data_IF_194753098784
#
_entry.id   IF_194753098784
#
_cell.length_a   1.000
_cell.length_b   1.000
_cell.length_c   1.000
_cell.angle_alpha   90.00
_cell.angle_beta   90.00
_cell.angle_gamma   90.00
#
_symmetry.space_group_name_H-M   'P 1'
#
loop_
_entity.id
_entity.type
_entity.pdbx_description
1 polymer ?
#
# COMPACT_ATOMS: atom_id res chain seq x y z
N UNK A 1 35.08 42.90 -47.02
CA UNK A 1 33.66 43.63 -47.64
C UNK A 1 32.83 42.17 -47.54
N UNK A 2 32.14 42.25 -46.97
CA UNK A 2 31.24 41.11 -46.82
C UNK A 2 30.78 40.90 -45.37
N UNK A 3 30.39 40.73 -44.59
CA UNK A 3 28.90 41.26 -43.78
C UNK A 3 28.53 39.62 -43.82
N UNK A 4 28.27 39.24 -42.68
CA UNK A 4 27.38 39.26 -41.85
C UNK A 4 26.09 37.63 -42.32
N UNK A 5 26.22 36.91 -41.76
CA UNK A 5 24.94 36.13 -41.77
C UNK A 5 25.22 35.49 -40.57
N UNK A 6 25.40 36.18 -39.15
CA UNK A 6 24.49 35.43 -38.05
C UNK A 6 22.85 35.12 -38.38
N UNK A 7 22.45 34.28 -38.31
CA UNK A 7 21.21 33.70 -38.36
C UNK A 7 20.95 33.46 -37.06
N UNK A 8 20.16 34.41 -36.32
CA UNK A 8 19.19 34.52 -35.25
C UNK A 8 18.31 33.45 -35.20
N UNK A 9 18.82 32.35 -34.60
CA UNK A 9 17.48 31.42 -34.01
C UNK A 9 17.12 31.82 -32.79
N UNK A 10 15.84 32.99 -32.93
CA UNK A 10 15.26 33.41 -32.27
C UNK A 10 14.46 32.72 -31.67
N UNK A 11 14.60 32.43 -30.39
CA UNK A 11 14.22 31.22 -29.62
C UNK A 11 12.52 32.00 -29.37
N UNK A 12 11.83 30.98 -30.28
CA UNK A 12 10.29 30.99 -29.88
C UNK A 12 9.91 31.66 -28.04
N UNK A 13 8.88 32.30 -28.38
CA UNK A 13 8.49 33.44 -27.15
C UNK A 13 7.97 32.59 -26.28
N UNK A 14 8.53 32.33 -25.01
CA UNK A 14 8.25 31.15 -24.07
C UNK A 14 6.17 30.73 -24.08
N UNK A 15 5.48 31.79 -24.02
CA UNK A 15 4.27 32.20 -24.03
C UNK A 15 3.94 30.84 -25.22
N UNK A 16 4.34 30.93 -26.88
CA UNK A 16 4.11 30.10 -27.46
C UNK A 16 4.85 28.92 -27.48
N UNK A 17 5.85 28.60 -26.85
CA UNK A 17 6.27 26.91 -26.48
C UNK A 17 5.50 26.76 -25.53
N UNK A 18 4.80 27.61 -24.31
CA UNK A 18 3.88 26.76 -23.67
C UNK A 18 2.80 26.62 -24.23
N UNK A 19 2.13 26.96 -25.64
CA UNK A 19 0.86 26.85 -26.17
C UNK A 19 1.02 25.37 -27.26
N UNK A 20 2.20 25.30 -27.64
CA UNK A 20 3.05 24.02 -28.37
C UNK A 20 2.81 22.69 -27.13
N UNK A 21 3.11 22.82 -25.69
CA UNK A 21 3.44 22.29 -25.22
C UNK A 21 1.74 21.47 -24.81
N UNK A 22 1.19 22.49 -24.60
CA UNK A 22 -0.10 21.99 -24.01
C UNK A 22 -1.16 21.24 -24.97
N UNK A 23 -0.42 21.73 -25.98
CA UNK A 23 -1.73 21.11 -27.33
C UNK A 23 -1.36 19.96 -27.40
N UNK A 24 0.23 19.65 -27.24
CA UNK A 24 0.61 18.05 -27.23
C UNK A 24 0.49 16.90 -26.08
N UNK A 25 0.40 17.82 -24.98
CA UNK A 25 -0.35 17.44 -23.80
C UNK A 25 -1.62 16.89 -23.31
N UNK A 26 -2.41 18.09 -24.33
CA UNK A 26 -4.27 17.61 -24.73
C UNK A 26 -4.25 16.60 -25.51
N UNK A 27 -3.52 16.20 -26.28
CA UNK A 27 -3.18 15.01 -27.42
C UNK A 27 -2.89 13.70 -26.71
N UNK A 28 -2.16 13.75 -25.71
CA UNK A 28 -1.68 12.67 -24.63
C UNK A 28 -2.60 12.30 -23.98
N UNK A 29 -3.72 13.22 -23.05
CA UNK A 29 -4.59 13.03 -22.41
C UNK A 29 -5.63 12.94 -23.08
N UNK A 30 -6.05 12.94 -24.06
CA UNK A 30 -7.42 12.15 -24.72
C UNK A 30 -7.08 10.82 -25.41
N UNK A 31 -5.80 10.85 -25.46
CA UNK A 31 -5.59 9.02 -25.99
C UNK A 31 -5.28 8.16 -24.83
N UNK A 32 -5.00 8.54 -23.84
CA UNK A 32 -4.50 8.10 -22.30
C UNK A 32 -5.82 8.18 -21.45
N UNK A 33 -6.81 8.80 -21.70
CA UNK A 33 -8.27 8.67 -21.43
C UNK A 33 -9.04 7.43 -21.95
N UNK A 34 -8.67 7.71 -23.45
CA UNK A 34 -9.15 6.34 -24.29
C UNK A 34 -9.06 5.07 -24.08
N UNK A 35 -7.49 4.57 -23.96
CA UNK A 35 -6.70 3.68 -23.51
C UNK A 35 -7.22 2.90 -22.02
N UNK A 36 -7.50 4.43 -21.03
CA UNK A 36 -8.33 3.92 -19.57
C UNK A 36 -9.58 3.36 -20.16
N UNK A 37 -10.27 4.05 -20.95
CA UNK A 37 -11.67 3.05 -20.73
C UNK A 37 -11.67 1.66 -21.42
N UNK A 38 -10.66 1.59 -22.44
CA UNK A 38 -10.37 0.33 -22.93
C UNK A 38 -10.20 -0.40 -21.95
N UNK A 39 -9.13 -0.49 -20.97
CA UNK A 39 -8.65 -1.26 -19.99
C UNK A 39 -10.17 -1.23 -19.18
N UNK A 40 -10.63 -0.75 -18.77
CA UNK A 40 -11.89 -0.65 -18.00
C UNK A 40 -12.80 -1.82 -18.23
N UNK A 41 -13.42 -1.85 -19.80
CA UNK A 41 -13.75 -2.44 -20.33
C UNK A 41 -13.53 -3.98 -20.20
N UNK A 42 -12.55 -4.08 -20.39
CA UNK A 42 -11.65 -5.71 -20.39
C UNK A 42 -11.71 -6.10 -19.10
N UNK A 43 -11.38 -5.07 -18.02
CA UNK A 43 -11.74 -5.39 -16.60
C UNK A 43 -13.31 -5.88 -16.07
N UNK A 44 -13.85 -4.88 -17.10
CA UNK A 44 -15.76 -5.43 -16.96
C UNK A 44 -16.19 -6.58 -17.58
N UNK A 45 -15.39 -7.07 -18.42
CA UNK A 45 -15.38 -8.26 -19.17
C UNK A 45 -14.76 -9.99 -18.45
N UNK A 46 -13.48 -9.43 -17.66
CA UNK A 46 -13.14 -10.14 -16.67
C UNK A 46 -13.51 -10.80 -15.74
N UNK A 47 -14.40 -9.87 -15.17
CA UNK A 47 -15.46 -9.91 -13.73
C UNK A 47 -16.99 -10.34 -14.25
N UNK A 48 -17.18 -10.00 -15.22
CA UNK A 48 -18.64 -10.76 -15.76
C UNK A 48 -18.33 -11.85 -16.51
N UNK A 49 -17.56 -12.32 -16.52
CA UNK A 49 -17.43 -13.59 -17.31
C UNK A 49 -16.42 -14.74 -16.20
N UNK A 50 -15.90 -14.35 -14.92
CA UNK A 50 -15.99 -14.57 -13.60
C UNK A 50 -14.10 -15.43 -13.91
N UNK A 51 -13.35 -14.46 -15.16
CA UNK A 51 -12.14 -14.87 -15.33
C UNK A 51 -11.08 -15.18 -14.25
N UNK A 52 -11.68 -14.15 -13.17
CA UNK A 52 -10.34 -13.93 -12.49
C UNK A 52 -9.66 -15.15 -11.63
N UNK A 53 -10.58 -15.94 -11.34
CA UNK A 53 -9.88 -17.16 -10.92
C UNK A 53 -8.97 -18.27 -11.21
N UNK A 54 -9.71 -17.96 -12.66
CA UNK A 54 -8.43 -19.23 -13.46
C UNK A 54 -6.97 -18.54 -13.51
N UNK A 55 -6.67 -17.51 -12.91
CA UNK A 55 -5.49 -16.80 -12.87
C UNK A 55 -4.84 -16.97 -11.96
N UNK A 56 -5.47 -17.37 -10.52
CA UNK A 56 -5.03 -17.91 -9.48
C UNK A 56 -4.64 -16.50 -8.30
N UNK A 57 -4.98 -15.40 -9.13
CA UNK A 57 -4.92 -14.13 -8.29
C UNK A 57 -6.25 -14.06 -7.44
N UNK A 58 -6.48 -13.41 -6.13
CA UNK A 58 -7.08 -13.96 -5.26
C UNK A 58 -8.11 -12.54 -5.16
N UNK A 59 -8.35 -11.87 -6.03
CA UNK A 59 -9.36 -10.55 -5.85
C UNK A 59 -8.96 -9.84 -7.78
N UNK A 60 -10.05 -9.58 -8.64
CA UNK A 60 -9.92 -9.16 -9.88
C UNK A 60 -9.10 -7.35 -9.28
N UNK A 61 -9.02 -6.68 -7.88
CA UNK A 61 -8.43 -5.46 -7.92
C UNK A 61 -6.85 -6.26 -7.79
N UNK A 62 -6.74 -7.52 -7.23
CA UNK A 62 -4.86 -7.73 -7.23
C UNK A 62 -4.88 -8.38 -9.03
N UNK A 63 -5.53 -8.79 -9.61
CA UNK A 63 -5.36 -9.42 -10.83
C UNK A 63 -4.75 -8.03 -11.74
N UNK A 64 -5.71 -6.54 -11.70
CA UNK A 64 -5.69 -5.79 -12.54
C UNK A 64 -4.24 -4.95 -11.87
N UNK A 65 -3.71 -4.82 -10.87
CA UNK A 65 -2.95 -4.38 -10.33
C UNK A 65 -1.39 -5.39 -10.60
N UNK A 66 -1.34 -6.59 -10.59
CA UNK A 66 -0.46 -7.17 -11.04
C UNK A 66 0.00 -7.41 -12.51
N UNK A 67 -0.74 -7.16 -13.37
CA UNK A 67 -1.24 -7.59 -14.60
C UNK A 67 -1.04 -5.88 -15.42
N UNK A 68 -1.30 -5.40 -15.29
CA UNK A 68 -1.36 -3.94 -15.51
C UNK A 68 0.12 -2.80 -15.02
N UNK A 69 0.42 -3.05 -13.35
CA UNK A 69 1.67 -2.91 -13.02
C UNK A 69 1.25 -1.34 -12.36
N UNK A 70 -0.43 -1.39 -12.00
CA UNK A 70 -0.04 -0.12 -11.19
C UNK A 70 -0.63 -0.52 -9.73
N UNK A 71 -0.38 0.79 -9.20
CA UNK A 71 -0.72 0.42 -7.63
C UNK A 71 -2.13 -0.01 -7.16
N UNK A 72 -2.39 -0.70 -6.05
CA UNK A 72 -3.14 -1.29 -5.90
C UNK A 72 -4.84 0.15 -5.60
N UNK A 73 -4.51 0.97 -5.20
CA UNK A 73 -5.39 2.19 -5.04
C UNK A 73 -5.83 2.50 -6.49
N UNK A 74 -5.40 2.68 -7.71
CA UNK A 74 -5.06 3.17 -9.34
C UNK A 74 -6.33 1.77 -9.47
N UNK A 75 -6.15 0.29 -9.12
CA UNK A 75 -6.25 -0.74 -9.79
C UNK A 75 -7.83 -0.90 -9.12
N UNK A 76 -8.06 -0.49 -7.86
CA UNK A 76 -9.50 0.13 -6.78
C UNK A 76 -10.54 0.86 -7.82
N UNK A 77 -9.35 1.98 -8.52
CA UNK A 77 -10.43 3.22 -8.83
C UNK A 77 -10.88 2.74 -10.13
N UNK A 78 -9.79 1.71 -11.32
CA UNK A 78 -10.52 1.14 -12.50
C UNK A 78 -11.26 0.14 -12.52
N UNK A 79 -11.35 -0.88 -11.09
CA UNK A 79 -12.53 -1.92 -10.68
C UNK A 79 -13.55 -1.11 -10.68
N UNK A 80 -13.85 -0.22 -9.88
CA UNK A 80 -14.80 0.66 -9.07
C UNK A 80 -15.14 1.17 -10.42
N UNK A 81 -15.06 1.84 -11.43
CA UNK A 81 -15.53 2.30 -13.27
C UNK A 81 -16.03 1.52 -13.63
N UNK A 82 -15.29 -0.21 -13.52
CA UNK A 82 -15.55 -1.40 -14.80
C UNK A 82 -17.40 -1.66 -13.80
N UNK A 83 -17.28 -1.80 -12.84
CA UNK A 83 -18.14 -2.03 -11.63
C UNK A 83 -19.50 -1.05 -12.67
N UNK A 84 -19.56 -0.34 -12.53
CA UNK A 84 -20.69 0.54 -12.68
C UNK A 84 -20.66 1.57 -14.10
N UNK A 85 -20.06 0.60 -15.15
CA UNK A 85 -20.49 1.22 -16.93
C UNK A 85 -21.53 1.31 -17.08
N UNK A 86 -22.67 0.05 -16.80
CA UNK A 86 -23.70 0.17 -17.47
C UNK A 86 -24.93 1.19 -16.51
N UNK A 87 -24.22 1.57 -15.65
CA UNK A 87 -24.70 2.86 -14.62
C UNK A 87 -24.44 3.98 -14.50
N UNK A 88 -23.34 3.82 -15.68
CA UNK A 88 -22.70 5.86 -16.07
C UNK A 88 -22.46 6.01 -17.37
N UNK A 89 -23.26 5.17 -18.40
CA UNK A 89 -23.20 5.14 -19.45
C UNK A 89 -22.37 6.57 -20.54
N UNK A 90 -22.99 7.90 -19.81
CA UNK A 90 -22.43 9.13 -20.21
C UNK A 90 -21.23 9.25 -20.08
N UNK A 91 -20.76 8.97 -18.99
CA UNK A 91 -19.12 8.89 -17.93
C UNK A 91 -18.67 8.04 -18.59
N UNK A 92 -19.03 6.56 -19.24
CA UNK A 92 -17.88 5.69 -19.92
C UNK A 92 -17.92 6.62 -21.19
N UNK A 93 -18.73 6.29 -21.78
CA UNK A 93 -18.68 7.19 -23.38
C UNK A 93 -17.53 8.81 -23.17
N UNK A 94 -17.81 9.61 -22.27
CA UNK A 94 -16.91 10.45 -21.89
C UNK A 94 -15.28 9.83 -21.67
N UNK A 95 -15.09 8.71 -21.35
CA UNK A 95 -13.68 8.46 -20.88
C UNK A 95 -13.05 7.54 -22.59
N UNK A 96 -14.34 6.87 -22.89
CA UNK A 96 -14.17 6.11 -24.61
C UNK A 96 -13.68 7.29 -25.30
N UNK A 97 -14.30 8.38 -25.65
CA UNK A 97 -13.53 9.04 -26.06
C UNK A 97 -12.87 10.21 -25.63
N UNK A 98 -12.32 9.67 -24.85
CA UNK A 98 -10.86 10.54 -24.12
C UNK A 98 -11.30 12.05 -23.51
N UNK A 99 -13.07 12.47 -23.21
CA UNK A 99 -13.13 13.42 -23.04
C UNK A 99 -12.93 13.75 -21.67
N UNK A 100 -13.31 12.50 -20.39
CA UNK A 100 -13.31 12.53 -19.23
C UNK A 100 -11.96 11.31 -19.20
N UNK A 101 -11.16 12.06 -17.67
CA UNK A 101 -10.52 11.32 -17.14
C UNK A 101 -10.57 10.15 -16.31
N UNK A 102 -9.56 8.87 -16.15
CA UNK A 102 -10.14 7.87 -15.21
C UNK A 102 -10.53 8.43 -13.74
N UNK A 103 -9.74 9.30 -13.56
CA UNK A 103 -9.39 9.98 -12.11
C UNK A 103 -10.73 10.59 -11.42
N UNK A 104 -11.45 11.48 -12.79
CA UNK A 104 -12.78 12.25 -12.99
C UNK A 104 -13.97 10.84 -13.30
N UNK A 105 -13.89 9.84 -13.64
CA UNK A 105 -15.02 8.77 -13.85
C UNK A 105 -15.05 7.95 -12.63
N UNK A 106 -13.53 7.75 -11.87
CA UNK A 106 -13.36 7.12 -10.98
C UNK A 106 -14.44 7.65 -9.43
N UNK A 107 -14.13 8.87 -8.95
CA UNK A 107 -14.94 9.74 -7.97
C UNK A 107 -16.09 9.72 -8.18
N UNK A 108 -16.63 9.65 -9.33
CA UNK A 108 -18.34 9.73 -10.14
C UNK A 108 -18.69 7.93 -9.54
N UNK A 109 -17.90 6.92 -10.24
CA UNK A 109 -18.41 5.88 -10.31
C UNK A 109 -17.88 5.42 -8.40
N UNK A 110 -17.64 6.33 -7.58
CA UNK A 110 -17.01 5.33 -6.23
C UNK A 110 -18.41 5.84 -5.45
N UNK A 111 -18.65 6.61 -5.76
CA UNK A 111 -20.21 7.13 -4.82
C UNK A 111 -21.14 8.15 -5.20
N UNK A 112 -21.58 8.06 -6.44
CA UNK A 112 -22.27 8.72 -7.08
C UNK A 112 -23.86 8.30 -6.95
N UNK A 113 -25.13 8.78 -6.92
CA UNK A 113 -26.42 7.95 -6.79
C UNK A 113 -26.78 7.29 -8.49
N UNK A 114 -27.45 6.43 -8.22
CA UNK A 114 -28.04 6.14 -9.56
C UNK A 114 -29.16 6.95 -9.86
N UNK A 115 -28.79 6.81 -11.14
CA UNK A 115 -29.71 7.81 -12.45
C UNK A 115 -28.57 9.49 -12.68
N UNK A 116 -27.56 9.64 -11.87
CA UNK A 116 -26.60 10.97 -11.84
C UNK A 116 -25.67 10.43 -12.91
N UNK A 117 -25.74 10.06 -14.22
CA UNK A 117 -24.52 9.73 -15.11
C UNK A 117 -24.71 11.01 -15.67
N UNK A 118 -26.01 11.70 -16.70
CA UNK A 118 -26.28 12.59 -17.41
C UNK A 118 -25.73 13.97 -16.66
N UNK A 119 -25.81 14.02 -15.50
CA UNK A 119 -25.37 15.42 -14.35
C UNK A 119 -23.86 15.55 -14.41
N UNK A 120 -23.45 13.90 -13.64
CA UNK A 120 -22.02 14.45 -13.84
C UNK A 120 -21.18 14.53 -14.87
N UNK A 121 -21.88 13.65 -15.60
CA UNK A 121 -21.06 13.80 -17.36
C UNK A 121 -20.83 14.91 -17.80
N UNK A 122 -22.11 16.01 -17.68
CA UNK A 122 -21.84 17.64 -17.90
C UNK A 122 -20.89 18.26 -16.79
N UNK A 123 -20.98 18.36 -16.04
CA UNK A 123 -20.30 18.42 -14.67
C UNK A 123 -18.63 18.38 -15.15
N UNK A 124 -18.25 16.81 -15.24
CA UNK A 124 -17.18 16.63 -15.74
C UNK A 124 -16.07 17.39 -16.66
N UNK A 125 -16.83 17.81 -17.48
CA UNK A 125 -16.23 18.93 -18.71
C UNK A 125 -15.57 19.87 -18.43
N UNK A 126 -16.23 20.55 -16.72
CA UNK A 126 -16.06 21.82 -16.61
C UNK A 126 -15.41 21.28 -15.21
N UNK A 127 -15.48 20.64 -14.08
CA UNK A 127 -15.19 20.24 -12.86
C UNK A 127 -13.68 19.90 -12.88
N UNK A 128 -12.35 20.01 -12.26
CA UNK A 128 -11.71 19.31 -11.34
C UNK A 128 -12.41 18.07 -10.94
N UNK A 129 -11.55 16.99 -10.51
CA UNK A 129 -11.54 15.85 -9.79
C UNK A 129 -12.07 16.47 -8.39
N UNK A 130 -11.10 17.57 -7.92
CA UNK A 130 -11.61 17.90 -6.25
C UNK A 130 -13.16 18.17 -6.49
N UNK A 131 -13.32 19.40 -7.41
CA UNK A 131 -15.05 19.62 -7.34
C UNK A 131 -15.92 18.51 -7.30
N UNK A 132 -15.91 17.54 -8.39
CA UNK A 132 -15.90 16.52 -8.40
C UNK A 132 -16.44 15.68 -6.98
N UNK A 133 -15.55 15.71 -6.34
CA UNK A 133 -15.82 14.90 -5.33
C UNK A 133 -16.33 15.70 -3.69
N UNK A 134 -16.40 16.98 -4.69
CA UNK A 134 -17.17 17.89 -3.55
C UNK A 134 -19.01 17.68 -3.84
N UNK A 135 -18.76 17.76 -4.80
CA UNK A 135 -20.39 17.67 -5.72
C UNK A 135 -21.04 16.54 -5.06
N UNK A 136 -20.18 15.38 -5.59
CA UNK A 136 -20.62 13.91 -4.99
C UNK A 136 -21.16 14.31 -3.85
N UNK A 137 -20.18 14.77 -2.60
CA UNK A 137 -20.55 14.94 -1.19
C UNK A 137 -21.68 15.28 -1.14
N UNK A 138 -21.83 16.47 -1.50
CA UNK A 138 -23.47 17.30 -1.31
C UNK A 138 -24.89 16.44 -1.94
N UNK A 139 -24.66 15.48 -2.34
CA UNK A 139 -26.03 14.61 -2.44
C UNK A 139 -26.62 13.86 -1.76
N UNK A 140 -27.62 14.34 -1.65
CA UNK A 140 -28.63 13.86 -0.36
C UNK A 140 -28.44 12.64 -0.07
N UNK A 141 -28.21 11.79 1.14
CA UNK A 141 -27.87 10.60 1.33
C UNK A 141 -28.95 10.73 2.71
N UNK A 142 -29.42 9.24 2.37
CA UNK A 142 -30.35 8.77 3.41
C UNK A 142 -29.02 8.52 4.69
N UNK A 143 -29.79 8.89 6.24
CA UNK A 143 -29.22 8.99 7.02
C UNK A 143 -27.90 8.13 7.10
N UNK A 144 -26.54 8.13 7.70
CA UNK A 144 -25.88 6.97 8.14
C UNK A 144 -26.23 5.90 9.07
N UNK A 145 -26.47 4.76 8.58
CA UNK A 145 -26.87 3.87 10.11
C UNK A 145 -25.47 4.61 10.75
N UNK A 146 -25.91 4.07 12.11
CA UNK A 146 -24.62 4.73 13.13
C UNK A 146 -23.24 3.85 12.96
N UNK A 147 -22.55 4.69 12.46
CA UNK A 147 -21.67 4.14 12.17
C UNK A 147 -20.87 3.34 13.38
N UNK A 148 -20.48 1.55 13.18
CA UNK A 148 -20.08 0.88 14.40
C UNK A 148 -18.76 1.37 14.96
N UNK A 149 -19.18 1.63 16.12
CA UNK A 149 -17.99 1.50 17.02
C UNK A 149 -16.70 1.43 16.81
N UNK A 150 -15.77 2.44 16.26
CA UNK A 150 -14.45 2.11 15.54
C UNK A 150 -13.58 0.92 16.43
N UNK A 151 -13.30 -0.12 15.58
CA UNK A 151 -12.83 -1.01 15.71
C UNK A 151 -11.65 -0.98 16.49
N UNK A 152 -10.61 -1.86 17.51
CA UNK A 152 -9.68 -1.68 17.74
C UNK A 152 -8.17 -1.97 16.58
N UNK A 153 -7.41 -1.07 16.80
CA UNK A 153 -6.79 -1.46 15.43
C UNK A 153 -5.06 -0.35 15.73
N UNK A 154 -4.27 -0.99 15.74
CA UNK A 154 -3.10 -0.94 15.67
C UNK A 154 -1.97 -1.26 14.25
N UNK A 155 -1.47 0.25 13.94
CA UNK A 155 -1.38 -0.08 11.96
C UNK A 155 0.67 0.97 12.62
N UNK A 156 1.62 -0.06 12.10
CA UNK A 156 3.13 0.77 11.86
C UNK A 156 3.19 1.11 10.35
N UNK A 157 3.62 2.11 10.22
CA UNK A 157 4.35 2.12 8.85
C UNK A 157 5.45 2.67 8.67
N UNK A 158 6.54 2.29 7.79
CA UNK A 158 8.29 2.57 7.99
C UNK A 158 8.31 3.77 7.26
N UNK A 159 8.73 4.75 7.56
CA UNK A 159 8.75 5.54 6.42
C UNK A 159 10.75 5.43 7.14
N UNK A 160 11.51 6.53 6.03
CA UNK A 160 12.68 6.33 5.80
C UNK A 160 13.40 7.93 6.86
N UNK A 161 13.84 6.52 7.58
CA UNK A 161 14.63 7.33 9.51
C UNK A 161 13.60 6.83 10.55
N UNK A 162 12.82 6.75 10.45
CA UNK A 162 11.43 6.94 11.45
C UNK A 162 10.48 5.56 10.75
N UNK A 163 9.16 5.36 12.28
CA UNK A 163 8.58 4.42 11.98
C UNK A 163 7.16 4.83 12.78
N UNK A 164 6.06 5.08 12.40
CA UNK A 164 5.29 5.88 12.55
C UNK A 164 3.84 4.63 13.16
N UNK A 165 3.50 4.75 14.40
CA UNK A 165 2.50 4.10 14.96
C UNK A 165 1.26 4.70 15.04
N UNK A 166 0.01 3.85 14.82
CA UNK A 166 -1.59 4.42 14.74
C UNK A 166 -2.37 3.66 15.22
N UNK A 167 -2.47 3.84 16.56
CA UNK A 167 -3.72 3.53 17.59
C UNK A 167 -4.87 3.67 17.33
N UNK A 168 -5.39 3.00 17.38
CA UNK A 168 -7.12 3.14 17.21
C UNK A 168 -7.98 2.41 18.70
N UNK A 169 -8.18 3.65 19.42
CA UNK A 169 -8.74 2.70 20.48
C UNK A 169 -10.13 3.10 21.06
N UNK A 170 -11.15 2.21 21.85
CA UNK A 170 -12.55 2.58 22.25
C UNK A 170 -12.15 3.53 23.45
N UNK A 171 -13.31 4.53 23.59
CA UNK A 171 -13.53 5.81 24.63
C UNK A 171 -12.73 5.55 25.94
N UNK A 172 -13.18 4.10 26.80
CA UNK A 172 -12.63 3.72 28.08
C UNK A 172 -11.16 3.15 27.85
N UNK A 173 -10.73 2.86 26.70
CA UNK A 173 -9.24 2.13 26.77
C UNK A 173 -8.46 3.51 26.67
N UNK A 174 -8.69 4.29 26.04
CA UNK A 174 -8.26 5.26 25.41
C UNK A 174 -7.60 6.26 26.56
N UNK A 175 -9.00 6.00 27.58
CA UNK A 175 -8.67 7.14 28.85
C UNK A 175 -8.06 6.42 29.44
N UNK A 176 -7.89 4.89 29.69
CA UNK A 176 -6.68 4.31 30.51
C UNK A 176 -5.49 4.02 30.12
N UNK A 177 -5.07 4.47 28.64
CA UNK A 177 -3.89 4.80 27.94
C UNK A 177 -3.69 6.04 28.49
N UNK A 178 -4.47 6.87 28.43
CA UNK A 178 -3.68 8.65 28.28
C UNK A 178 -3.89 8.03 29.79
N UNK A 179 -4.38 8.40 31.13
CA UNK A 179 -3.84 7.68 32.93
C UNK A 179 -2.87 7.49 32.81
N UNK A 180 -2.43 6.05 31.79
CA UNK A 180 -0.77 5.92 32.41
C UNK A 180 0.10 6.67 31.07
N UNK A 181 -0.14 6.86 30.42
CA UNK A 181 1.20 7.97 29.57
C UNK A 181 1.19 9.14 30.57
N UNK A 182 0.13 9.49 31.00
CA UNK A 182 0.44 10.33 31.96
C UNK A 182 1.03 10.63 33.02
N UNK A 183 0.88 9.00 33.81
CA UNK A 183 1.49 8.77 35.20
C UNK A 183 2.90 8.76 35.02
N UNK A 184 3.41 8.26 33.76
CA UNK A 184 5.20 7.98 33.42
C UNK A 184 5.18 9.76 33.40
N UNK A 185 4.72 10.19 32.46
CA UNK A 185 5.24 12.18 32.42
C UNK A 185 5.32 12.42 33.51
N UNK A 186 4.26 12.49 34.20
CA UNK A 186 4.31 13.42 35.63
C UNK A 186 5.25 12.63 36.62
N UNK A 187 6.09 11.31 36.26
CA UNK A 187 7.25 10.69 37.43
C UNK A 187 8.23 11.68 36.16
N UNK A 188 8.54 11.69 35.04
CA UNK A 188 10.18 11.97 34.49
C UNK A 188 10.12 13.88 34.96
N UNK A 189 8.80 14.30 34.91
CA UNK A 189 9.10 15.59 34.83
C UNK A 189 9.23 15.99 36.46
N UNK A 190 9.09 15.03 37.48
CA UNK A 190 9.58 15.26 39.13
C UNK A 190 10.76 15.10 38.85
N UNK A 191 10.95 14.20 38.36
CA UNK A 191 12.78 13.41 38.20
C UNK A 191 13.75 14.89 37.67
N UNK A 192 13.29 15.04 36.75
CA UNK A 192 14.08 16.10 36.10
C UNK A 192 14.01 17.10 37.21
N UNK A 193 12.84 17.56 37.11
CA UNK A 193 13.16 18.67 38.26
C UNK A 193 13.80 19.10 39.53
N UNK A 194 13.57 17.52 40.60
CA UNK A 194 14.89 17.22 41.05
C UNK A 194 16.11 17.64 40.94
N UNK A 195 16.18 17.13 40.31
CA UNK A 195 18.12 17.21 39.67
C UNK A 195 18.48 18.03 38.83
N UNK A 196 17.41 19.18 38.66
CA UNK A 196 18.14 20.43 37.89
C UNK A 196 17.36 21.78 38.73
N UNK A 197 16.66 21.75 40.21
CA UNK A 197 16.18 22.06 41.02
C UNK A 197 17.16 23.40 41.72
N UNK A 198 18.99 23.39 41.13
CA UNK A 198 19.69 23.85 41.48
C UNK A 198 19.91 25.38 41.05
N UNK A 199 20.11 26.23 41.59
CA UNK A 199 20.32 27.40 40.95
C UNK A 199 21.73 27.79 40.71
N UNK A 200 21.47 27.45 38.71
CA UNK A 200 23.19 27.25 38.40
C UNK A 200 23.03 27.42 36.78
N UNK A 201 23.35 27.95 36.02
CA UNK A 201 23.25 28.07 34.81
C UNK A 201 23.20 27.34 33.91
N UNK A 202 22.00 27.04 33.33
CA UNK A 202 21.65 25.81 32.81
C UNK A 202 22.37 25.51 31.07
N UNK A 203 23.63 26.16 30.78
CA UNK A 203 24.26 25.32 29.99
C UNK A 203 24.88 23.54 29.78
N UNK A 204 23.73 23.18 29.65
CA UNK A 204 24.25 21.76 29.11
C UNK A 204 22.82 20.68 29.80
N UNK A 205 21.70 21.54 30.87
CA UNK A 205 20.61 20.27 31.32
C UNK A 205 19.95 19.68 29.68
N UNK A 206 19.64 18.01 29.95
CA UNK A 206 19.07 17.72 29.34
C UNK A 206 17.74 18.27 28.47
N UNK A 207 17.01 17.70 27.57
CA UNK A 207 16.03 18.85 26.96
C UNK A 207 14.79 18.31 28.46
N UNK A 208 13.82 19.24 28.53
CA UNK A 208 12.23 18.69 29.11
C UNK A 208 11.73 17.44 28.52
N UNK A 209 11.66 16.33 29.66
CA UNK A 209 10.65 15.36 29.03
C UNK A 209 9.58 15.82 28.18
N UNK A 210 9.48 14.81 27.16
CA UNK A 210 8.22 14.72 26.24
C UNK A 210 7.24 13.94 26.94
N UNK A 211 6.02 13.78 25.85
CA UNK A 211 5.13 12.36 25.34
C UNK A 211 5.86 11.08 25.17
N UNK A 212 6.90 11.65 24.54
CA UNK A 212 7.02 10.25 23.20
C UNK A 212 8.66 9.66 24.48
N UNK A 213 9.09 10.09 25.43
CA UNK A 213 9.51 9.92 26.19
C UNK A 213 9.09 8.94 27.63
N UNK A 214 7.22 9.84 28.12
CA UNK A 214 7.02 9.38 28.94
C UNK A 214 6.50 7.84 28.44
N UNK A 215 6.39 7.51 26.56
CA UNK A 215 5.43 6.11 26.00
C UNK A 215 6.79 4.91 26.08
N UNK A 216 8.06 5.76 25.82
CA UNK A 216 9.12 4.97 25.83
C UNK A 216 9.35 4.12 27.29
N UNK A 217 9.44 5.40 28.19
CA UNK A 217 9.01 4.75 30.07
C UNK A 217 8.53 3.41 30.28
N UNK A 218 7.20 3.98 29.76
CA UNK A 218 5.95 3.13 29.80
C UNK A 218 5.99 1.71 28.89
N UNK A 219 6.77 2.00 27.89
CA UNK A 219 7.21 0.46 27.24
C UNK A 219 8.64 -0.25 28.06
N UNK A 220 9.02 0.39 28.24
CA UNK A 220 10.82 0.01 29.47
C UNK A 220 9.80 -0.64 30.42
N UNK A 221 8.84 -0.04 31.13
CA UNK A 221 8.47 -0.38 32.11
C UNK A 221 7.57 -1.69 32.20
N UNK A 222 7.10 -1.61 31.17
CA UNK A 222 6.34 -3.52 30.48
C UNK A 222 7.96 -4.46 30.76
N UNK A 223 8.97 -3.96 29.71
CA UNK A 223 9.50 -5.04 30.09
C UNK A 223 10.13 -5.85 31.28
N UNK A 224 10.30 -5.09 32.31
CA UNK A 224 10.91 -5.44 33.31
C UNK A 224 9.95 -6.27 33.98
N UNK A 225 8.63 -5.67 34.26
CA UNK A 225 7.34 -6.69 35.11
C UNK A 225 6.83 -7.73 34.26
N UNK A 226 7.22 -8.12 32.80
CA UNK A 226 6.62 -9.47 32.56
C UNK A 226 8.06 -10.06 32.26
N UNK A 227 9.16 -10.14 32.49
CA UNK A 227 10.12 -11.03 33.22
C UNK A 227 10.11 -11.96 34.15
N UNK A 228 9.37 -11.84 35.26
CA UNK A 228 8.69 -12.36 36.13
C UNK A 228 7.59 -13.61 35.70
N UNK A 229 6.94 -12.91 34.62
CA UNK A 229 5.60 -13.87 34.45
C UNK A 229 6.02 -14.66 33.54
N UNK A 230 6.94 -14.95 32.75
CA UNK A 230 7.52 -16.00 31.62
C UNK A 230 7.97 -17.08 32.09
N UNK A 231 7.15 -18.19 31.96
CA UNK A 231 8.03 -19.62 32.36
C UNK A 231 9.04 -19.88 32.01
N UNK A 232 9.96 -19.27 31.60
CA UNK A 232 11.26 -18.90 30.72
C UNK A 232 12.03 -18.08 30.69
N UNK A 233 11.79 -17.10 31.66
CA UNK A 233 12.65 -15.96 31.82
C UNK A 233 13.08 -14.87 30.46
N UNK A 234 12.48 -15.51 29.41
CA UNK A 234 13.11 -14.48 28.36
C UNK A 234 12.57 -13.14 27.98
N UNK A 235 13.79 -12.15 28.08
CA UNK A 235 13.59 -11.05 27.72
C UNK A 235 13.20 -11.17 26.42
N UNK A 236 12.45 -9.73 26.59
CA UNK A 236 12.53 -9.09 24.74
C UNK A 236 13.58 -9.14 24.06
N UNK A 237 13.53 -9.65 22.84
CA UNK A 237 14.97 -9.44 22.02
C UNK A 237 14.44 -8.82 20.67
N UNK A 238 15.60 -7.72 20.54
CA UNK A 238 15.27 -7.18 19.34
C UNK A 238 16.27 -8.23 18.14
N UNK A 239 15.76 -9.05 17.53
CA UNK A 239 15.93 -9.62 16.46
C UNK A 239 16.82 -8.44 15.26
N UNK A 240 18.04 -8.21 14.78
CA UNK A 240 19.02 -7.91 13.65
C UNK A 240 19.62 -8.88 13.27
N UNK A 241 19.94 -8.62 11.72
CA UNK A 241 20.57 -8.67 10.63
C UNK A 241 21.69 -8.10 10.25
N UNK A 242 23.07 -8.98 10.57
CA UNK A 242 24.43 -8.60 10.24
C UNK A 242 24.87 -9.11 9.07
N UNK A 243 25.13 -8.22 8.35
CA UNK A 243 26.05 -9.01 7.31
C UNK A 243 27.75 -8.41 7.86
N UNK A 244 27.90 -10.02 7.72
CA UNK A 244 29.59 -9.67 8.69
C UNK A 244 31.01 -9.49 7.70
N UNK A 245 30.61 -9.28 6.20
CA UNK A 245 31.54 -9.12 5.63
C UNK A 245 31.98 -7.51 5.15
N UNK A 246 30.38 -6.43 5.08
CA UNK A 246 30.08 -5.78 5.12
C UNK A 246 29.93 -4.58 5.99
N UNK A 247 29.89 -5.37 7.29
CA UNK A 247 29.46 -4.68 8.31
C UNK A 247 27.82 -4.22 8.46
N UNK A 248 27.19 -4.58 7.57
CA UNK A 248 25.89 -3.93 7.40
C UNK A 248 24.98 -4.29 8.32
N UNK A 249 23.91 -3.70 9.02
CA UNK A 249 23.16 -4.47 9.73
C UNK A 249 22.11 -3.85 9.62
N UNK A 250 20.75 -4.08 10.06
CA UNK A 250 19.44 -4.02 9.46
C UNK A 250 18.28 -4.84 10.31
N UNK A 251 17.18 -3.94 11.13
CA UNK A 251 16.52 -4.81 11.96
C UNK A 251 15.95 -5.64 10.98
N UNK A 252 15.23 -6.70 11.67
CA UNK A 252 14.26 -7.63 11.41
C UNK A 252 13.08 -7.00 10.92
N UNK A 253 12.55 -6.97 9.31
CA UNK A 253 11.99 -6.49 8.17
C UNK A 253 11.54 -5.22 8.59
N UNK A 254 13.14 -4.49 8.99
CA UNK A 254 12.89 -3.11 9.87
C UNK A 254 14.25 -2.21 8.82
N UNK A 255 14.55 -1.22 8.84
CA UNK A 255 15.48 -0.24 7.80
C UNK A 255 16.83 -1.10 8.06
N UNK A 256 17.81 -0.76 7.27
CA UNK A 256 18.63 -0.29 7.43
C UNK A 256 19.46 0.42 8.84
N UNK A 257 20.65 -0.27 9.69
CA UNK A 257 21.06 0.45 10.77
C UNK A 257 22.26 1.18 9.97
N UNK A 258 22.16 2.81 10.66
CA UNK A 258 23.50 3.34 10.93
C UNK A 258 25.08 2.92 11.62
N UNK A 259 26.07 3.07 11.41
CA UNK A 259 27.18 2.57 12.27
C UNK A 259 26.77 3.02 13.56
N UNK A 260 26.15 4.10 13.83
CA UNK A 260 26.30 4.42 15.53
C UNK A 260 24.91 3.66 16.21
N UNK A 261 23.89 3.26 15.60
CA UNK A 261 22.54 2.38 15.91
C UNK A 261 23.06 0.95 16.01
N UNK A 262 24.32 0.51 15.05
CA UNK A 262 24.49 -1.14 14.97
C UNK A 262 25.44 -1.12 16.74
N UNK A 263 26.62 -0.34 16.59
CA UNK A 263 27.40 -0.49 17.42
C UNK A 263 26.61 -0.08 19.02
N UNK A 264 25.46 0.69 18.71
CA UNK A 264 25.23 0.52 20.52
C UNK A 264 24.17 -0.58 20.31
N UNK A 265 23.82 -1.39 19.70
CA UNK A 265 22.80 -2.24 19.69
C UNK A 265 23.30 -3.55 19.99
N UNK A 266 24.67 -3.85 19.65
CA UNK A 266 25.86 -4.61 19.92
C UNK A 266 26.52 -4.46 21.56
N UNK A 267 26.30 -3.58 21.91
CA UNK A 267 26.96 -3.23 23.20
C UNK A 267 25.93 -3.52 24.32
N UNK A 268 24.39 -3.26 24.16
CA UNK A 268 24.03 -3.09 25.55
C UNK A 268 22.49 -3.52 24.78
N UNK A 269 22.69 -4.57 24.05
CA UNK A 269 20.97 -5.64 23.66
C UNK A 269 21.52 -6.65 23.80
N UNK A 270 20.06 -7.09 24.59
CA UNK A 270 19.87 -8.87 24.00
C UNK A 270 19.68 -9.40 22.49
N UNK A 271 20.97 -9.31 21.71
CA UNK A 271 20.39 -9.41 19.94
C UNK A 271 20.39 -10.51 20.16
N UNK A 272 20.04 -11.22 19.22
CA UNK A 272 19.56 -12.16 18.41
C UNK A 272 20.06 -12.19 16.87
N UNK A 273 21.38 -12.37 16.81
CA UNK A 273 22.75 -12.07 15.50
C UNK A 273 22.23 -13.00 14.45
N UNK A 274 21.99 -13.18 13.47
CA UNK A 274 21.79 -13.59 12.00
C UNK A 274 22.90 -13.67 11.63
N UNK A 275 23.56 -14.84 11.04
CA UNK A 275 24.52 -14.85 10.35
C UNK A 275 24.33 -14.88 8.68
N UNK A 276 24.91 -14.24 7.71
CA UNK A 276 24.61 -14.30 6.25
C UNK A 276 25.29 -14.21 5.49
N UNK A 277 25.39 -14.90 5.14
CA UNK A 277 26.63 -15.60 3.80
C UNK A 277 25.82 -15.05 1.99
N UNK A 278 26.38 -13.88 1.59
CA UNK A 278 25.63 -13.55 -0.14
C UNK A 278 24.33 -13.35 0.36
N UNK A 279 23.68 -12.77 1.27
CA UNK A 279 22.20 -12.26 1.38
C UNK A 279 21.64 -13.41 2.11
N UNK A 280 22.03 -14.32 2.20
CA UNK A 280 21.00 -15.85 2.77
C UNK A 280 21.67 -16.15 3.80
N UNK A 281 20.64 -16.33 4.59
CA UNK A 281 20.89 -16.85 6.32
C UNK A 281 21.34 -18.24 6.10
N UNK A 282 22.45 -18.51 7.16
CA UNK A 282 23.16 -19.86 7.20
C UNK A 282 21.86 -20.48 8.38
N UNK A 283 21.70 -21.05 7.89
CA UNK A 283 20.29 -22.50 8.12
C UNK A 283 20.40 -23.20 9.65
N UNK A 284 19.14 -23.45 10.65
CA UNK A 284 18.92 -23.95 11.24
C UNK A 284 18.51 -25.81 11.09
N UNK A 285 18.94 -26.41 11.75
CA UNK A 285 18.61 -27.92 11.64
C UNK A 285 17.14 -28.75 11.17
N UNK A 286 17.30 -29.89 10.67
CA UNK A 286 16.77 -30.58 10.23
C UNK A 286 15.01 -31.43 11.12
N UNK A 287 14.99 -31.07 12.17
CA UNK A 287 14.76 -32.39 12.70
C UNK A 287 13.03 -33.02 13.09
N UNK A 288 12.36 -31.52 12.41
CA UNK A 288 11.13 -31.34 13.50
C UNK A 288 10.25 -30.68 12.40
N UNK A 289 9.01 -31.44 12.14
CA UNK A 289 8.14 -30.78 11.57
C UNK A 289 7.77 -28.96 11.58
N UNK A 290 8.02 -28.68 13.04
CA UNK A 290 7.43 -27.59 13.98
C UNK A 290 8.77 -26.67 13.22
N UNK A 291 8.10 -25.51 12.75
CA UNK A 291 9.04 -24.50 11.93
C UNK A 291 9.24 -23.35 13.46
N UNK A 292 10.68 -23.55 13.45
CA UNK A 292 11.71 -22.80 14.79
C UNK A 292 11.21 -21.38 14.62
N UNK A 293 11.06 -20.57 15.67
CA UNK A 293 10.80 -19.52 15.74
C UNK A 293 12.19 -18.46 14.86
N UNK A 294 13.37 -19.41 14.88
CA UNK A 294 14.77 -18.91 13.90
C UNK A 294 13.87 -19.08 12.80
N UNK A 295 13.77 -20.00 12.17
CA UNK A 295 13.35 -20.42 10.85
C UNK A 295 12.18 -19.70 10.14
N UNK A 296 11.42 -19.28 10.76
CA UNK A 296 10.22 -18.77 10.52
C UNK A 296 10.40 -17.23 10.13
N UNK A 297 11.71 -16.53 11.53
CA UNK A 297 12.74 -15.43 10.65
C UNK A 297 12.83 -15.06 10.13
N UNK A 298 13.84 -16.29 9.36
CA UNK A 298 14.77 -16.30 7.90
C UNK A 298 13.85 -16.26 6.81
N UNK A 299 12.48 -17.41 7.04
CA UNK A 299 12.19 -17.35 5.84
C UNK A 299 10.88 -15.54 5.54
N UNK A 300 10.59 -14.78 7.03
CA UNK A 300 9.96 -13.40 6.68
C UNK A 300 11.32 -12.29 6.59
N UNK A 301 12.44 -12.98 6.43
CA UNK A 301 13.89 -11.96 5.86
C UNK A 301 13.53 -12.25 4.59
N UNK A 302 14.07 -13.18 4.49
CA UNK A 302 13.92 -14.14 2.72
C UNK A 302 13.29 -13.19 1.70
N UNK A 303 11.57 -13.57 2.37
CA UNK A 303 10.45 -13.91 1.00
C UNK A 303 9.74 -12.36 1.33
N UNK A 304 9.66 -11.85 2.67
CA UNK A 304 8.88 -10.52 3.26
C UNK A 304 7.61 -10.44 2.52
N UNK A 305 6.82 -11.13 1.34
CA UNK A 305 5.53 -11.47 1.90
C UNK A 305 5.22 -12.77 1.02
N UNK A 306 4.07 -13.24 0.56
CA UNK A 306 3.87 -14.03 -0.35
C UNK A 306 4.35 -14.46 -1.53
N UNK A 307 5.31 -15.64 -1.42
CA UNK A 307 6.05 -15.77 -2.63
C UNK A 307 5.08 -15.88 -3.87
N UNK A 308 3.58 -16.27 -4.04
CA UNK A 308 2.95 -16.33 -5.39
C UNK A 308 2.93 -14.78 -6.15
N UNK A 309 3.60 -15.33 -7.37
CA UNK A 309 3.35 -13.89 -8.31
C UNK A 309 2.23 -13.45 -8.25
N UNK A 310 2.70 -12.10 -7.86
CA UNK A 310 1.31 -10.76 -8.43
C UNK A 310 0.72 -10.28 -6.74
N UNK A 311 0.81 -11.62 -6.21
CA UNK A 311 -0.01 -11.66 -4.57
C UNK A 311 0.12 -10.28 -3.68
N UNK A 312 1.56 -9.92 -3.25
CA UNK A 312 1.89 -9.41 -2.44
C UNK A 312 1.73 -9.25 -1.33
N UNK A 313 0.62 -10.26 -0.41
CA UNK A 313 0.43 -10.36 1.15
C UNK A 313 1.65 -10.51 1.82
N UNK A 314 1.67 -9.45 3.41
CA UNK A 314 2.90 -9.58 4.26
C UNK A 314 2.24 -10.11 5.13
N UNK A 315 0.59 -10.27 5.60
CA UNK A 315 0.41 -10.30 6.89
C UNK A 315 -0.10 -11.87 7.11
N UNK A 316 -0.26 -12.80 8.17
CA UNK A 316 -0.74 -14.01 8.06
C UNK A 316 -0.25 -15.24 7.25
N UNK A 317 0.84 -15.21 6.99
CA UNK A 317 1.62 -15.72 6.14
C UNK A 317 1.94 -16.90 6.54
N UNK A 318 1.54 -18.55 5.83
CA UNK A 318 2.04 -19.56 6.36
C UNK A 318 3.20 -20.06 5.66
N UNK A 319 4.36 -20.50 6.73
CA UNK A 319 5.62 -21.05 6.18
C UNK A 319 4.64 -22.38 5.78
N UNK A 320 5.03 -22.75 3.85
CA UNK A 320 4.74 -23.90 3.70
C UNK A 320 6.06 -24.95 2.68
N UNK A 321 5.81 -25.95 2.90
CA UNK A 321 6.93 -27.23 2.74
C UNK A 321 6.48 -27.11 0.99
N UNK A 322 7.70 -27.04 0.02
CA UNK A 322 7.16 -27.12 -0.62
C UNK A 322 7.21 -28.55 -1.57
N UNK A 323 7.61 -29.58 -1.36
CA UNK A 323 8.20 -30.71 -1.02
C UNK A 323 7.14 -31.20 0.15
N UNK A 324 6.41 -31.99 0.21
CA UNK A 324 5.03 -31.80 1.88
C UNK A 324 5.90 -32.58 2.62
N UNK A 325 5.81 -32.46 3.98
CA UNK A 325 6.47 -33.00 4.85
C UNK A 325 6.32 -34.63 5.23
N UNK A 326 5.04 -34.75 4.77
CA UNK A 326 4.53 -36.55 4.68
C UNK A 326 5.12 -36.96 3.71
N UNK A 327 5.81 -36.48 2.40
CA UNK A 327 6.58 -37.08 1.13
C UNK A 327 8.04 -36.47 1.86
N UNK A 328 8.44 -37.01 2.83
CA UNK A 328 9.99 -36.55 3.40
C UNK A 328 10.56 -35.64 3.02
N UNK A 329 9.72 -34.03 2.59
CA UNK A 329 10.71 -33.04 2.52
C UNK A 329 11.14 -32.62 3.89
N UNK A 330 12.45 -31.69 4.14
CA UNK A 330 13.23 -31.58 5.00
C UNK A 330 12.27 -29.82 4.94
N UNK A 331 12.50 -29.91 6.55
CA UNK A 331 11.97 -28.64 7.64
C UNK A 331 13.14 -27.50 7.29
N UNK A 332 13.87 -26.95 6.25
CA UNK A 332 14.70 -26.09 6.00
C UNK A 332 14.55 -24.75 5.10
N UNK A 333 14.98 -23.88 4.93
CA UNK A 333 15.23 -22.77 4.28
C UNK A 333 14.97 -23.13 2.97
N UNK A 334 15.99 -24.34 1.92
CA UNK A 334 15.34 -24.14 0.83
C UNK A 334 14.40 -24.90 0.56
N UNK A 335 13.57 -26.03 1.54
CA UNK A 335 12.34 -26.56 1.36
C UNK A 335 10.99 -25.57 1.60
N UNK A 336 11.08 -24.85 2.59
CA UNK A 336 9.79 -23.84 2.72
C UNK A 336 10.12 -22.44 1.98
N UNK A 337 8.88 -21.33 1.94
CA UNK A 337 8.70 -20.71 1.81
C UNK A 337 7.22 -20.20 1.99
N UNK A 338 6.97 -18.85 2.06
CA UNK A 338 6.13 -17.68 2.81
C UNK A 338 4.83 -17.62 1.84
N UNK A 339 3.65 -18.20 2.41
CA UNK A 339 2.11 -18.36 1.32
C UNK A 339 1.31 -17.75 2.10
N UNK A 340 0.47 -16.87 1.93
CA UNK A 340 -1.00 -16.44 2.55
C UNK A 340 -1.74 -17.47 2.30
N UNK A 341 -2.88 -17.13 3.79
CA UNK A 341 -4.08 -18.53 3.80
C UNK A 341 -4.83 -18.77 2.39
N UNK A 342 -5.31 -17.93 1.74
CA UNK A 342 -5.55 -17.78 0.30
C UNK A 342 -4.79 -18.65 -0.71
N UNK A 343 -3.91 -18.51 -0.71
CA UNK A 343 -2.44 -19.05 -1.83
C UNK A 343 -2.10 -20.60 -1.55
N UNK A 344 -1.98 -20.74 0.09
CA UNK A 344 -1.95 -21.66 0.56
C UNK A 344 -2.86 -23.24 0.39
N UNK A 345 -4.10 -22.38 0.64
CA UNK A 345 -5.58 -22.97 0.63
C UNK A 345 -5.84 -23.32 -0.83
N UNK A 346 -5.54 -22.83 -2.23
CA UNK A 346 -5.60 -22.85 -3.51
C UNK A 346 -4.19 -23.59 -4.12
N UNK A 347 -3.07 -24.07 -3.38
CA UNK A 347 -1.96 -25.02 -3.63
C UNK A 347 -2.97 -26.34 -3.16
N UNK A 348 -3.20 -26.66 -2.09
CA UNK A 348 -3.64 -28.13 -1.48
C UNK A 348 -5.00 -28.29 -2.40
N UNK A 349 -5.79 -27.34 -2.89
CA UNK A 349 -6.72 -27.49 -3.95
C UNK A 349 -6.23 -27.69 -5.26
N UNK A 350 -4.72 -27.51 -5.95
CA UNK A 350 -4.65 -27.73 -7.29
C UNK A 350 -4.61 -26.79 -7.79
N UNK A 351 -5.76 -25.45 -7.40
CA UNK A 351 -5.25 -24.53 -7.95
C UNK A 351 -4.13 -23.40 -8.94
N UNK A 352 -3.27 -23.71 -7.88
CA UNK A 352 -2.02 -23.47 -8.08
C UNK A 352 -0.97 -24.56 -7.70
N UNK A 353 0.31 -24.94 -8.46
CA UNK A 353 1.53 -25.49 -8.16
C UNK A 353 2.92 -25.07 -7.81
N UNK A 354 3.71 -25.39 -6.40
CA UNK A 354 4.86 -24.68 -6.17
C UNK A 354 5.67 -25.76 -6.16
N UNK A 355 6.90 -25.20 -6.64
CA UNK A 355 7.43 -26.52 -7.46
C UNK A 355 8.84 -25.63 -6.91
N UNK A 356 9.99 -26.89 -7.14
CA UNK A 356 11.42 -26.22 -7.00
C UNK A 356 11.89 -26.20 -5.68
N UNK A 357 13.39 -25.74 -5.67
CA UNK A 357 13.75 -24.97 -4.16
C UNK A 357 13.49 -23.66 -3.95
N UNK A 358 13.62 -23.15 -2.37
CA UNK A 358 12.75 -22.31 -2.76
C UNK A 358 13.71 -20.73 -3.45
N UNK A 359 14.59 -21.07 -4.00
CA UNK A 359 15.74 -20.34 -4.72
C UNK A 359 15.47 -20.26 -6.02
N UNK A 360 14.94 -21.08 -6.65
CA UNK A 360 14.30 -21.48 -8.18
C UNK A 360 12.49 -21.83 -8.08
N UNK A 361 11.72 -21.04 -7.46
CA UNK A 361 10.87 -20.97 -7.03
C UNK A 361 10.16 -21.45 -8.49
N UNK A 362 9.03 -22.11 -8.72
CA UNK A 362 8.45 -22.16 -9.96
C UNK A 362 6.89 -22.33 -9.58
N UNK A 363 5.90 -21.57 -9.76
CA UNK A 363 4.45 -21.50 -9.70
C UNK A 363 3.90 -21.54 -10.93
N UNK A 364 2.95 -22.48 -10.67
CA UNK A 364 1.79 -22.66 -12.30
C UNK A 364 0.43 -22.57 -11.87
N UNK A 365 -0.43 -22.15 -12.96
CA UNK A 365 -1.39 -22.31 -12.48
C UNK A 365 -2.03 -24.24 -12.67
N UNK A 366 -3.59 -24.15 -12.71
CA UNK A 366 -4.08 -25.51 -12.99
C UNK A 366 -3.96 -26.06 -13.90
N UNK A 367 -3.69 -25.21 -15.33
CA UNK A 367 -3.31 -25.80 -16.76
C UNK A 367 -2.13 -25.91 -16.66
N UNK A 368 -1.06 -25.29 -15.72
CA UNK A 368 0.39 -26.14 -15.84
C UNK A 368 1.12 -24.46 -16.19
N UNK A 369 0.59 -23.62 -16.45
CA UNK A 369 1.07 -22.62 -17.13
C UNK A 369 1.85 -21.75 -15.90
N UNK A 370 3.05 -21.31 -16.20
CA UNK A 370 3.90 -20.68 -15.01
C UNK A 370 3.38 -19.23 -15.45
N UNK A 371 3.23 -18.98 -13.76
CA UNK A 371 2.51 -17.58 -13.46
C UNK A 371 4.10 -16.70 -13.49
N UNK A 372 4.29 -15.57 -13.65
CA UNK A 372 5.10 -14.54 -13.77
C UNK A 372 5.08 -13.47 -13.86
N UNK A 373 5.90 -12.85 -12.37
CA UNK A 373 5.49 -11.64 -11.36
C UNK A 373 5.64 -10.26 -12.37
N UNK A 374 5.76 -10.87 -13.65
CA UNK A 374 5.95 -8.89 -14.57
C UNK A 374 4.41 -8.76 -14.97
N UNK A 375 4.45 -7.16 -15.18
CA UNK A 375 3.39 -6.68 -15.64
C UNK A 375 3.33 -7.53 -17.16
N UNK A 376 1.97 -7.22 -17.82
CA UNK A 376 1.59 -7.23 -19.36
C UNK A 376 1.93 -6.55 -20.09
N UNK A 377 2.67 -5.04 -19.57
CA UNK A 377 3.12 -4.11 -20.66
C UNK A 377 3.96 -4.23 -21.33
N UNK A 378 3.75 -4.39 -22.34
CA UNK A 378 4.54 -4.67 -23.67
C UNK A 378 4.84 -3.26 -24.76
N UNK A 379 5.79 -3.29 -25.80
CA UNK A 379 5.83 -2.08 -26.62
C UNK A 379 4.63 -2.25 -27.56
N UNK A 380 4.04 -0.85 -27.59
CA UNK A 380 2.91 -1.29 -28.35
C UNK A 380 3.07 -1.51 -29.94
N UNK A 381 1.58 -2.41 -30.02
CA UNK A 381 1.65 -3.19 -31.50
C UNK A 381 0.92 -2.71 -32.71
N UNK A 382 -0.12 -1.91 -32.03
CA UNK A 382 -1.22 -0.85 -32.63
C UNK A 382 -0.45 0.43 -32.60
N UNK A 383 -1.12 1.44 -33.18
CA UNK A 383 -1.41 2.96 -32.96
C UNK A 383 -2.20 3.06 -31.50
N UNK A 384 -1.79 4.28 -31.32
CA UNK A 384 -2.77 5.22 -29.94
C UNK A 384 -4.38 5.44 -30.51
N UNK A 385 -4.85 5.59 -29.91
CA UNK A 385 -6.51 5.72 -29.94
C UNK A 385 -6.62 7.13 -31.09
N UNK A 386 -7.36 6.93 -31.85
CA UNK A 386 -7.55 8.45 -32.76
C UNK A 386 -8.52 8.78 -32.01
N UNK A 387 -8.58 9.71 -30.83
CA UNK A 387 -9.60 10.60 -30.18
C UNK A 387 -9.17 12.16 -30.28
N UNK A 388 -10.17 13.00 -30.39
CA UNK A 388 -9.46 14.78 -30.01
C UNK A 388 -8.71 14.70 -28.82
N UNK A 389 -8.14 15.77 -28.66
CA UNK A 389 -7.71 16.31 -27.58
C UNK A 389 -8.10 16.83 -26.48
N UNK A 390 -7.92 16.34 -25.18
CA UNK A 390 -8.61 16.38 -23.95
C UNK A 390 -7.81 17.52 -23.14
N UNK A 391 -8.19 18.77 -23.09
CA UNK A 391 -7.62 19.86 -22.86
C UNK A 391 -7.74 19.90 -20.86
N UNK A 392 -8.56 19.15 -20.46
CA UNK A 392 -9.15 18.79 -18.75
C UNK A 392 -10.31 19.34 -18.80
N UNK A 393 -10.43 19.29 -17.89
CA UNK A 393 -11.11 20.40 -17.29
C UNK A 393 -11.23 21.76 -16.90
N UNK A 394 -12.24 22.59 -17.20
CA UNK A 394 -11.75 24.33 -17.32
C UNK A 394 -11.56 24.73 -16.14
N UNK A 395 -11.58 24.11 -14.72
CA UNK A 395 -11.03 24.39 -13.44
C UNK A 395 -12.25 25.68 -12.82
N UNK A 396 -12.98 26.41 -13.90
CA UNK A 396 -14.16 27.04 -13.77
C UNK A 396 -14.40 27.40 -11.83
N UNK A 397 -13.90 28.90 -11.54
CA UNK A 397 -14.75 28.68 -9.97
C UNK A 397 -16.42 28.07 -9.86
N UNK A 398 -16.51 27.19 -8.98
CA UNK A 398 -16.99 26.82 -8.52
C UNK A 398 -17.96 27.27 -7.28
N UNK A 399 -19.05 27.93 -7.93
CA UNK A 399 -20.18 28.79 -6.68
C UNK A 399 -21.02 27.81 -6.32
N UNK A 400 -20.66 27.28 -5.12
CA UNK A 400 -21.59 26.26 -4.21
C UNK A 400 -22.76 26.74 -3.85
N UNK A 401 -22.77 28.01 -3.24
CA UNK A 401 -24.07 28.60 -3.08
C UNK A 401 -25.27 28.48 -3.72
N UNK A 402 -24.66 28.36 -5.00
CA UNK A 402 -25.65 28.40 -6.04
C UNK A 402 -25.77 26.79 -6.98
N UNK A 403 -24.77 25.87 -6.88
CA UNK A 403 -24.88 24.69 -7.35
C UNK A 403 -25.86 23.74 -6.58
N UNK A 404 -27.04 23.09 -7.19
CA UNK A 404 -27.93 22.45 -7.24
C UNK A 404 -27.01 20.94 -7.24
N UNK A 405 -27.18 20.24 -5.69
CA UNK A 405 -26.85 18.63 -5.63
C UNK A 405 -27.66 17.96 -6.99
N UNK A 406 -27.20 16.68 -7.25
CA UNK A 406 -28.12 15.61 -7.84
C UNK A 406 -28.85 15.59 -6.74
N UNK A 407 -30.43 15.14 -7.14
CA UNK A 407 -31.35 14.60 -5.86
C UNK A 407 -31.98 13.27 -6.29
N UNK A 408 -31.26 12.44 -5.99
CA UNK A 408 -31.48 11.04 -6.44
C UNK A 408 -33.44 10.84 -6.22
N UNK A 409 -33.91 10.04 -7.37
CA UNK A 409 -35.42 10.16 -7.25
C UNK A 409 -36.23 8.72 -6.36
N UNK A 410 -36.59 8.72 -5.28
CA UNK A 410 -37.34 8.34 -4.69
C UNK A 410 -37.57 6.89 -5.37
N UNK A 411 -37.40 5.81 -4.90
CA UNK A 411 -37.86 4.05 -5.67
C UNK A 411 -38.99 4.18 -5.34
N UNK A 412 -39.78 3.56 -6.26
CA UNK A 412 -41.05 3.69 -7.04
C UNK A 412 -41.36 2.61 -6.25
N UNK A 413 -42.97 3.74 -5.35
CA UNK A 413 -43.67 2.64 -4.66
C UNK A 413 -44.18 1.40 -4.83
N UNK A 414 -43.67 0.43 -4.19
CA UNK A 414 -44.08 -1.31 -4.24
C UNK A 414 -45.59 -0.59 -4.24
N UNK A 415 -46.27 -1.33 -5.03
CA UNK A 415 -47.72 -1.06 -6.13
C UNK A 415 -48.23 -2.56 -4.68
#
# INVERSE_FOLDING_TARGET
MSSDASSSAAGEAPARRVEVLFGELSQLCGQRNAIDGRIVEIIAELERDELCGATGARSITALVAWKTGVTPRRAETLVAVARRLEEFPCCADGLREGRLSLDQVGVIAEKAADGSDEHYAELATVATVRQLRTAVKLEPRAEPEPKPEPQRSFTRVEGDGHTTYRIILPRLDAAKFDAALQAHHDGLVAEWKRDHDTDGDDEGAPPFPDRVDAFMSLVETGWDTEVARRPHGQHTTVAMHLNVADRIAALHLGPVLSDEERQYLLCDANCEVWLERQGQPIGVGRSTRTISRRLRRALEHRDRCCVVPGCGATRGLHAHHIIHWEDGGPTDLDNLVLVCPYHHRLHHRGGITITGPARRLVVTDSSGKQLHGGSLACPPTTPPPDVPPCPGPTGERADWWWYQPFQPQPPPKAA
#
